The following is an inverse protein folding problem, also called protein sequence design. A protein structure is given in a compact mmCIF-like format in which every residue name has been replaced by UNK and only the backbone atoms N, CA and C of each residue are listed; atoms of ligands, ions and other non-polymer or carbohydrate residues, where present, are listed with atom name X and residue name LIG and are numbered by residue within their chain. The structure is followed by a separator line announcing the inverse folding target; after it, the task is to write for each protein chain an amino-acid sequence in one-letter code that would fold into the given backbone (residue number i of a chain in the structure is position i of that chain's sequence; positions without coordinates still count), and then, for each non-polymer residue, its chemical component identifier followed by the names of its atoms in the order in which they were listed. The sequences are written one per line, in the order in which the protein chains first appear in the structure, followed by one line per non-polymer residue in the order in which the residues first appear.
data_IF_513464811597
#
_entry.id   IF_513464811597
#
_cell.length_a   1.000
_cell.length_b   1.000
_cell.length_c   1.000
_cell.angle_alpha   90.00
_cell.angle_beta   90.00
_cell.angle_gamma   90.00
#
_symmetry.space_group_name_H-M   'P 1'
#
loop_
_entity.id
_entity.type
_entity.pdbx_description
1 polymer ?
#
# COMPACT_ATOMS: atom_id res chain seq x y z
N UNK A 1 -23.34 -0.36 -19.45
CA UNK A 1 -23.45 0.17 -17.75
C UNK A 1 -22.36 -0.92 -17.25
N UNK A 2 -21.71 0.31 -16.13
CA UNK A 2 -20.23 -0.94 -15.90
C UNK A 2 -20.95 -1.08 -14.49
N UNK A 3 -21.61 -2.98 -14.38
CA UNK A 3 -22.14 -3.39 -13.29
C UNK A 3 -20.84 -3.21 -12.07
N UNK A 4 -20.88 -2.46 -11.73
CA UNK A 4 -19.70 -2.79 -9.92
C UNK A 4 -20.82 -3.46 -9.32
N UNK A 5 -21.36 -4.38 -8.56
CA UNK A 5 -21.54 -4.77 -7.26
C UNK A 5 -21.24 -4.71 -6.20
N UNK A 6 -21.72 -3.76 -5.22
CA UNK A 6 -21.35 -3.19 -4.28
C UNK A 6 -22.13 -4.33 -2.63
N UNK A 7 -21.43 -4.92 -1.81
CA UNK A 7 -21.87 -5.27 -1.07
C UNK A 7 -21.17 -5.22 0.80
N UNK A 8 -22.36 -4.16 1.17
CA UNK A 8 -21.26 -3.90 2.09
C UNK A 8 -22.09 -4.06 3.95
N UNK A 9 -20.73 -4.24 4.55
CA UNK A 9 -21.24 -5.39 6.05
C UNK A 9 -20.64 -4.20 7.22
N UNK A 10 -21.45 -4.08 8.26
CA UNK A 10 -20.54 -3.25 9.47
C UNK A 10 -21.47 -2.19 9.55
N UNK A 11 -20.95 -1.03 10.35
CA UNK A 11 -21.34 0.28 10.95
C UNK A 11 -21.21 1.19 9.66
N UNK A 12 -22.41 1.88 9.75
CA UNK A 12 -21.99 3.06 8.63
C UNK A 12 -22.61 4.44 9.39
N UNK A 13 -22.27 5.63 8.77
CA UNK A 13 -22.05 7.08 9.67
C UNK A 13 -21.02 7.15 10.31
N UNK A 14 -21.73 7.86 11.58
CA UNK A 14 -20.93 8.01 12.80
C UNK A 14 -20.91 6.85 13.63
N UNK A 15 -21.40 5.71 13.47
CA UNK A 15 -21.93 4.67 14.02
C UNK A 15 -19.76 3.76 14.17
N UNK A 16 -19.53 4.02 12.93
CA UNK A 16 -18.25 3.61 12.14
C UNK A 16 -16.99 3.81 13.20
N UNK A 17 -17.40 4.82 14.02
CA UNK A 17 -16.05 5.66 14.83
C UNK A 17 -16.16 5.31 16.19
N UNK A 18 -17.63 4.94 16.81
CA UNK A 18 -17.75 4.00 18.07
C UNK A 18 -17.03 3.26 19.09
N UNK A 19 -16.76 3.46 19.86
CA UNK A 19 -15.77 2.29 20.43
C UNK A 19 -16.86 1.16 20.11
N UNK A 20 -15.47 0.01 19.94
CA UNK A 20 -15.87 -1.78 19.50
C UNK A 20 -16.08 -1.93 18.38
N UNK A 21 -16.69 -0.80 17.57
CA UNK A 21 -17.11 -0.48 16.12
C UNK A 21 -16.03 -1.78 15.32
N UNK A 22 -16.89 -2.74 15.02
CA UNK A 22 -16.22 -3.67 13.83
C UNK A 22 -15.63 -2.60 12.51
N UNK A 23 -14.72 -2.76 11.59
CA UNK A 23 -14.09 -2.21 10.16
C UNK A 23 -15.18 -2.63 9.53
N UNK A 24 -16.06 -1.45 8.48
CA UNK A 24 -16.52 -1.66 7.84
C UNK A 24 -15.57 -2.87 6.70
N UNK A 25 -16.59 -3.67 6.19
CA UNK A 25 -16.40 -4.83 5.30
C UNK A 25 -16.87 -4.45 3.94
N UNK A 26 -16.18 -4.36 2.46
CA UNK A 26 -17.12 -4.34 1.43
C UNK A 26 -16.92 -5.33 0.36
N UNK A 27 -17.90 -6.02 0.14
CA UNK A 27 -17.34 -6.67 -1.36
C UNK A 27 -17.90 -6.51 -2.57
N UNK A 28 -16.60 -6.16 -3.35
CA UNK A 28 -16.86 -5.33 -4.91
C UNK A 28 -16.19 -6.24 -6.07
N UNK A 29 -17.51 -6.60 -6.35
CA UNK A 29 -16.97 -7.40 -7.72
C UNK A 29 -17.37 -6.70 -8.98
N UNK A 30 -17.00 -7.18 -9.92
CA UNK A 30 -17.38 -6.77 -11.51
C UNK A 30 -17.56 -7.61 -12.24
N UNK A 31 -18.14 -6.81 -13.36
CA UNK A 31 -18.45 -7.77 -14.70
C UNK A 31 -17.48 -8.07 -15.34
N UNK A 32 -16.49 -8.75 -15.74
CA UNK A 32 -15.12 -9.40 -16.26
C UNK A 32 -15.60 -8.83 -17.82
N UNK A 33 -14.77 -8.01 -18.53
CA UNK A 33 -14.99 -7.81 -20.36
C UNK A 33 -14.00 -8.72 -20.68
N UNK A 34 -14.16 -9.02 -22.21
CA UNK A 34 -13.22 -10.11 -23.28
C UNK A 34 -11.40 -9.30 -22.48
N UNK A 35 -11.48 -8.26 -22.51
CA UNK A 35 -10.34 -8.05 -22.25
C UNK A 35 -9.91 -7.41 -20.31
N UNK A 36 -9.66 -8.11 -19.25
CA UNK A 36 -10.17 -7.87 -18.21
C UNK A 36 -9.18 -7.61 -17.28
N UNK A 37 -7.87 -7.70 -17.91
CA UNK A 37 -6.35 -6.98 -16.75
C UNK A 37 -6.20 -7.95 -15.18
N UNK A 38 -6.91 -9.19 -15.34
CA UNK A 38 -6.26 -9.73 -14.05
C UNK A 38 -6.74 -9.18 -13.05
N UNK A 39 -5.93 -8.99 -12.13
CA UNK A 39 -5.59 -8.71 -10.61
C UNK A 39 -5.35 -6.65 -11.04
N UNK A 40 -4.82 -6.51 -11.56
CA UNK A 40 -4.90 -4.73 -12.16
C UNK A 40 -6.50 -4.28 -11.73
N UNK A 41 -6.93 -5.24 -12.84
CA UNK A 41 -8.65 -4.49 -13.60
C UNK A 41 -9.87 -4.93 -12.03
N UNK A 42 -9.01 -5.98 -11.11
CA UNK A 42 -9.69 -6.06 -10.19
C UNK A 42 -9.71 -4.47 -9.52
N UNK A 43 -8.27 -4.19 -8.77
CA UNK A 43 -7.87 -3.34 -8.39
C UNK A 43 -8.24 -1.83 -8.83
N UNK A 44 -8.20 -1.53 -10.29
CA UNK A 44 -9.04 -0.70 -10.84
C UNK A 44 -10.12 -0.26 -10.53
N UNK A 45 -10.92 -1.28 -10.84
CA UNK A 45 -12.57 -1.15 -10.51
C UNK A 45 -13.05 -0.60 -8.97
N UNK A 46 -12.06 -1.41 -8.09
CA UNK A 46 -12.28 -0.96 -6.51
C UNK A 46 -11.57 0.34 -6.54
N UNK A 47 -10.45 1.26 -7.01
CA UNK A 47 -10.59 2.19 -7.32
C UNK A 47 -11.13 3.51 -7.62
N UNK A 48 -11.78 3.13 -8.78
CA UNK A 48 -13.02 4.06 -9.48
C UNK A 48 -14.14 3.96 -9.70
N UNK A 49 -14.54 2.73 -8.79
CA UNK A 49 -16.23 2.39 -9.19
C UNK A 49 -16.79 2.13 -7.88
N UNK A 50 -16.02 1.89 -6.67
CA UNK A 50 -16.26 1.54 -5.43
C UNK A 50 -16.65 2.58 -4.52
N UNK A 51 -17.06 3.99 -4.72
CA UNK A 51 -16.78 5.25 -4.25
C UNK A 51 -16.46 5.07 -2.84
N UNK A 52 -15.14 4.10 -2.40
CA UNK A 52 -14.13 4.39 -1.26
C UNK A 52 -13.49 5.90 -1.21
N UNK A 53 -13.33 6.45 -0.04
CA UNK A 53 -12.67 7.82 0.03
C UNK A 53 -12.00 7.66 1.16
N UNK A 54 -10.77 6.47 1.00
CA UNK A 54 -9.69 6.63 2.16
C UNK A 54 -8.60 7.05 1.45
N UNK A 55 -7.50 8.01 2.19
CA UNK A 55 -6.48 8.41 1.91
C UNK A 55 -5.30 7.40 1.42
N UNK A 56 -5.09 6.50 1.89
CA UNK A 56 -4.65 4.83 2.08
C UNK A 56 -4.65 3.87 1.97
N UNK A 57 -4.41 3.22 0.97
CA UNK A 57 -4.62 2.11 0.46
C UNK A 57 -3.97 0.73 1.18
N UNK A 58 -4.00 0.13 1.75
CA UNK A 58 -3.10 -1.08 2.10
C UNK A 58 -3.79 -2.09 1.06
N UNK A 59 -2.34 -3.03 0.15
CA UNK A 59 -2.24 -4.20 -0.50
C UNK A 59 -1.79 -5.08 -0.05
N UNK A 60 -3.01 -6.43 0.33
CA UNK A 60 -2.79 -7.51 0.86
C UNK A 60 -3.34 -8.56 -0.14
N UNK A 61 -2.45 -9.17 -0.47
CA UNK A 61 -2.98 -10.70 -1.03
C UNK A 61 -3.74 -11.80 0.00
N UNK A 62 -4.23 -12.34 -0.63
CA UNK A 62 -5.71 -13.22 -0.23
C UNK A 62 -4.72 -14.00 1.32
N UNK A 63 -4.07 -14.84 0.88
CA UNK A 63 -2.92 -15.57 2.24
C UNK A 63 -2.13 -14.90 2.70
N UNK A 64 -2.10 -13.34 3.13
CA UNK A 64 -1.36 -12.33 3.45
C UNK A 64 -1.96 -11.87 4.58
N UNK A 65 -1.33 -12.34 5.60
CA UNK A 65 -1.90 -11.81 7.06
C UNK A 65 -1.40 -11.30 7.86
N UNK A 66 -2.02 -9.37 7.95
CA UNK A 66 -0.73 -8.53 8.43
C UNK A 66 -0.62 -8.52 9.91
N UNK A 67 0.35 -8.15 10.93
CA UNK A 67 0.55 -8.20 12.21
C UNK A 67 -0.14 -7.04 12.66
N UNK A 68 -0.85 -7.02 13.65
CA UNK A 68 -1.01 -5.65 14.49
C UNK A 68 -1.09 -4.35 14.29
N UNK A 69 0.25 -4.95 14.60
CA UNK A 69 1.44 -3.23 14.00
C UNK A 69 1.76 -2.56 12.81
N UNK A 70 1.00 -3.49 11.99
CA UNK A 70 1.35 -2.94 10.30
C UNK A 70 1.50 -1.73 10.03
N UNK A 71 0.04 -1.11 10.35
CA UNK A 71 -0.34 0.29 9.87
C UNK A 71 0.86 1.18 11.09
N UNK A 72 0.49 1.00 12.27
CA UNK A 72 1.64 1.46 13.13
C UNK A 72 3.14 1.46 12.46
N UNK A 73 3.06 0.72 11.95
CA UNK A 73 5.03 0.68 11.42
C UNK A 73 5.06 1.07 9.94
N UNK A 74 4.66 1.17 9.34
CA UNK A 74 3.94 1.54 7.84
C UNK A 74 3.89 2.84 7.41
N UNK A 75 2.67 4.11 8.47
CA UNK A 75 2.46 4.90 8.19
C UNK A 75 3.26 5.92 8.60
N UNK A 76 3.57 6.11 9.69
CA UNK A 76 4.78 7.30 9.72
C UNK A 76 5.91 7.62 8.61
N UNK A 77 6.54 5.81 7.81
CA UNK A 77 6.88 6.37 6.88
C UNK A 77 6.67 7.01 6.03
N UNK A 78 5.78 7.78 5.47
CA UNK A 78 4.85 8.30 4.48
C UNK A 78 4.91 10.09 5.39
N UNK A 79 5.68 10.24 6.30
CA UNK A 79 5.73 11.51 7.14
C UNK A 79 7.23 11.79 6.70
N UNK A 80 7.10 13.29 7.11
CA UNK A 80 8.93 13.72 7.22
C UNK A 80 8.55 14.61 8.05
N UNK A 81 9.50 15.37 9.31
CA UNK A 81 9.93 15.93 9.90
C UNK A 81 10.08 17.59 9.86
N UNK A 82 9.71 18.26 10.29
CA UNK A 82 9.35 19.47 9.85
C UNK A 82 10.88 20.32 10.92
N UNK A 83 11.60 20.84 10.20
CA UNK A 83 12.60 21.38 10.91
C UNK A 83 12.08 22.57 11.71
N UNK A 84 12.64 23.01 12.86
CA UNK A 84 11.85 24.07 13.08
C UNK A 84 12.40 25.41 13.15
N UNK A 85 13.77 25.71 12.16
CA UNK A 85 14.66 26.64 11.77
C UNK A 85 14.19 26.90 10.59
N UNK A 86 13.28 26.06 9.82
CA UNK A 86 12.79 26.63 8.14
C UNK A 86 11.71 27.41 8.09
N UNK A 87 12.00 28.25 7.00
CA UNK A 87 10.70 29.79 6.68
C UNK A 87 9.56 28.67 6.25
N UNK A 88 9.49 27.93 5.83
CA UNK A 88 8.48 26.73 5.91
C UNK A 88 8.03 26.50 7.33
N UNK A 89 7.75 26.25 8.01
CA UNK A 89 7.59 26.01 9.13
C UNK A 89 6.90 27.09 10.14
N UNK A 90 7.84 28.15 9.71
CA UNK A 90 7.13 29.76 10.10
C UNK A 90 6.07 30.19 8.98
N UNK A 91 6.06 29.78 7.95
CA UNK A 91 4.81 30.43 6.98
C UNK A 91 3.48 29.74 6.84
N UNK A 92 4.00 27.82 7.03
CA UNK A 92 2.33 26.76 7.35
C UNK A 92 1.75 27.36 8.04
N UNK A 93 0.35 27.67 7.59
CA UNK A 93 -0.71 27.86 8.45
C UNK A 93 -1.19 26.34 8.84
N UNK A 94 -1.76 26.56 9.75
CA UNK A 94 -2.95 25.18 11.07
C UNK A 94 -3.16 24.68 10.13
N UNK A 95 -3.32 24.60 8.94
CA UNK A 95 -4.68 23.97 7.66
C UNK A 95 -3.81 22.59 6.71
N UNK A 96 -3.25 21.60 6.86
CA UNK A 96 -2.59 20.80 6.43
C UNK A 96 -4.36 20.22 6.03
N UNK A 97 -4.83 20.18 4.71
CA UNK A 97 -5.81 19.39 4.53
C UNK A 97 -6.11 17.71 4.36
N UNK A 98 -4.56 17.03 4.43
CA UNK A 98 -4.03 15.87 4.18
C UNK A 98 -4.38 14.84 5.90
N UNK A 99 -3.94 16.02 7.08
CA UNK A 99 -3.44 15.71 8.60
C UNK A 99 -4.50 16.66 9.16
N UNK A 100 -5.11 17.64 8.69
CA UNK A 100 -6.56 17.65 9.99
C UNK A 100 -5.65 19.30 11.04
N UNK A 101 -6.41 19.79 11.53
CA UNK A 101 -6.59 21.01 12.38
C UNK A 101 -5.59 20.58 13.73
N UNK A 102 -4.50 20.00 13.56
CA UNK A 102 -3.50 19.69 14.98
C UNK A 102 -2.43 20.34 14.55
N UNK A 103 -2.19 21.56 15.75
CA UNK A 103 -0.85 21.96 15.78
C UNK A 103 -0.02 21.30 16.37
N UNK A 104 0.64 20.19 15.00
CA UNK A 104 1.64 19.00 14.95
C UNK A 104 2.40 20.41 14.15
N UNK A 105 3.50 20.73 14.48
CA UNK A 105 4.78 21.62 14.12
C UNK A 105 6.08 20.62 13.47
N UNK A 106 6.22 19.89 14.29
CA UNK A 106 6.98 18.62 13.55
C UNK A 106 6.95 17.85 12.29
N UNK A 107 5.84 17.28 12.51
CA UNK A 107 5.84 16.42 11.20
C UNK A 107 4.83 16.57 10.41
N UNK A 108 4.85 16.71 9.34
CA UNK A 108 3.94 16.56 7.68
C UNK A 108 3.90 15.71 6.56
N UNK A 109 2.49 15.53 6.20
CA UNK A 109 2.87 14.31 4.87
C UNK A 109 4.35 14.49 3.67
N UNK A 110 4.78 13.52 3.76
CA UNK A 110 5.63 13.45 2.68
C UNK A 110 5.42 13.59 1.52
N UNK A 111 4.86 14.59 0.76
CA UNK A 111 4.37 14.18 -0.49
C UNK A 111 5.53 14.07 -1.90
N UNK A 112 6.99 13.40 -1.22
CA UNK A 112 7.65 13.10 -2.52
C UNK A 112 7.27 10.97 -2.24
N UNK A 113 6.93 10.42 -1.17
CA UNK A 113 6.85 8.91 -0.82
C UNK A 113 5.49 8.69 -1.09
N UNK A 114 5.50 7.69 -2.19
CA UNK A 114 4.15 7.53 -3.07
C UNK A 114 3.44 6.55 -2.05
N UNK A 115 4.72 5.33 -1.85
CA UNK A 115 4.67 4.19 -0.99
C UNK A 115 5.24 3.64 -0.29
N UNK A 116 4.71 2.50 1.12
CA UNK A 116 5.63 2.11 1.62
C UNK A 116 5.52 0.71 1.51
N UNK A 117 6.73 -0.17 1.10
CA UNK A 117 6.87 -1.70 1.16
C UNK A 117 7.16 -2.54 2.27
N UNK A 118 6.30 -3.89 2.96
CA UNK A 118 6.82 -4.45 3.73
C UNK A 118 7.54 -5.95 2.84
N UNK A 119 8.46 -6.57 3.26
CA UNK A 119 8.54 -7.75 3.44
C UNK A 119 7.45 -8.79 2.66
N UNK A 120 7.57 -9.64 2.50
CA UNK A 120 6.81 -10.93 2.72
C UNK A 120 7.19 -12.17 2.95
N UNK A 121 6.69 -12.55 4.06
CA UNK A 121 7.43 -13.74 4.85
C UNK A 121 6.51 -14.91 4.96
N UNK A 122 6.95 -16.03 4.94
CA UNK A 122 6.02 -17.55 4.86
C UNK A 122 6.67 -18.08 5.96
N UNK A 123 5.50 -18.80 6.64
CA UNK A 123 5.23 -19.63 7.64
C UNK A 123 5.78 -20.68 7.68
N UNK A 124 5.85 -21.38 6.64
CA UNK A 124 6.01 -22.84 6.07
C UNK A 124 6.95 -23.17 5.27
N UNK A 125 8.13 -22.36 5.83
CA UNK A 125 9.44 -22.57 5.28
C UNK A 125 10.70 -23.21 6.16
N UNK A 126 10.69 -23.89 6.27
CA UNK A 126 12.06 -24.88 6.73
C UNK A 126 13.05 -23.88 6.94
N UNK A 127 14.06 -24.39 7.94
CA UNK A 127 15.20 -23.74 8.17
C UNK A 127 16.37 -23.49 7.10
N UNK A 128 16.12 -25.11 6.65
CA UNK A 128 17.44 -25.33 5.51
C UNK A 128 17.39 -24.53 4.42
N UNK A 129 15.67 -23.78 3.56
CA UNK A 129 15.15 -23.09 2.75
C UNK A 129 15.91 -23.50 1.58
N UNK A 130 16.07 -24.69 0.94
CA UNK A 130 16.53 -25.24 -0.16
C UNK A 130 15.90 -24.78 -1.03
N UNK A 131 14.48 -24.34 -1.49
CA UNK A 131 13.77 -23.51 -2.56
C UNK A 131 13.53 -21.72 -2.43
N UNK A 132 14.89 -21.27 -1.76
CA UNK A 132 14.75 -20.26 -1.31
C UNK A 132 13.65 -19.19 -0.74
N UNK A 133 12.67 -19.42 -0.67
CA UNK A 133 11.29 -19.20 -0.14
C UNK A 133 11.14 -17.98 0.14
N UNK A 134 12.28 -17.55 1.44
CA UNK A 134 12.12 -16.60 2.00
C UNK A 134 12.79 -15.22 1.15
N UNK A 135 13.27 -15.42 -0.26
CA UNK A 135 13.84 -14.73 -1.01
C UNK A 135 14.82 -13.51 -0.31
N UNK A 136 15.50 -14.29 0.63
CA UNK A 136 16.26 -13.19 1.55
C UNK A 136 17.25 -12.10 0.89
N UNK A 137 17.81 -12.64 -0.21
CA UNK A 137 18.54 -11.64 -1.18
C UNK A 137 17.73 -10.45 -1.53
N UNK A 138 16.77 -10.68 -1.82
CA UNK A 138 15.74 -9.62 -2.99
C UNK A 138 14.96 -8.84 -1.31
N UNK A 139 14.63 -9.53 -0.45
CA UNK A 139 13.76 -8.31 0.88
C UNK A 139 15.06 -8.31 1.83
N UNK A 140 15.97 -8.76 1.97
CA UNK A 140 16.80 -8.14 3.34
C UNK A 140 18.02 -7.20 2.33
N UNK A 141 18.87 -7.86 0.94
CA UNK A 141 19.31 -7.00 1.02
C UNK A 141 18.99 -5.90 -0.40
N UNK A 142 18.37 -6.49 -1.52
CA UNK A 142 17.96 -5.42 -2.64
C UNK A 142 17.02 -4.45 -2.19
N UNK A 143 15.84 -4.88 -1.61
CA UNK A 143 15.08 -3.83 -1.10
C UNK A 143 15.35 -2.85 -0.34
N UNK A 144 16.46 -3.34 1.19
CA UNK A 144 16.96 -2.09 1.87
C UNK A 144 18.15 -1.25 1.05
N UNK A 145 19.11 -1.98 -0.15
CA UNK A 145 19.41 -1.36 -0.78
C UNK A 145 18.92 0.17 -1.75
N UNK A 146 17.81 -0.29 -2.18
CA UNK A 146 17.01 0.37 -3.17
C UNK A 146 16.22 1.38 -2.22
N UNK A 147 15.94 1.09 -1.06
CA UNK A 147 15.17 2.38 -0.17
C UNK A 147 16.31 3.34 0.00
N UNK A 148 17.46 3.18 0.00
CA UNK A 148 18.67 4.37 0.26
C UNK A 148 18.78 5.28 -0.84
N UNK A 149 18.14 4.70 -2.09
CA UNK A 149 17.69 5.75 -3.55
C UNK A 149 15.97 6.02 -3.44
N UNK A 150 14.95 5.64 -2.74
CA UNK A 150 13.77 6.14 -2.37
C UNK A 150 13.38 5.17 -3.61
N UNK A 151 13.94 3.76 -3.94
CA UNK A 151 13.24 3.28 -5.12
C UNK A 151 13.03 1.68 -5.12
N UNK A 152 12.44 1.41 -4.09
CA UNK A 152 11.81 0.13 -3.70
C UNK A 152 10.55 -0.03 -4.26
N UNK A 153 11.02 -1.16 -4.99
CA UNK A 153 9.96 -2.17 -5.89
C UNK A 153 8.78 -2.13 -5.26
N UNK A 154 7.37 -2.03 -6.16
CA UNK A 154 6.32 -3.00 -5.75
C UNK A 154 6.04 -3.90 -5.93
N UNK A 155 5.47 -4.98 -4.76
CA UNK A 155 5.81 -6.65 -5.67
C UNK A 155 4.58 -7.51 -5.01
N UNK A 156 3.38 -6.03 -5.06
CA UNK A 156 2.01 -7.02 -5.53
C UNK A 156 0.94 -6.59 -4.06
N UNK A 157 2.14 -7.09 -2.92
CA UNK A 157 1.16 -7.10 -1.49
C UNK A 157 2.13 -6.60 -0.30
N UNK A 158 1.55 -6.75 0.96
CA UNK A 158 2.36 -5.49 1.96
C UNK A 158 3.07 -4.30 1.61
N UNK A 159 2.25 -3.93 1.06
CA UNK A 159 2.26 -2.08 0.68
C UNK A 159 1.39 -1.02 0.89
N UNK A 160 1.67 -0.41 1.52
CA UNK A 160 0.36 1.08 1.73
C UNK A 160 0.77 1.94 1.17
N UNK A 161 0.04 2.37 0.27
CA UNK A 161 -0.14 3.67 -1.17
C UNK A 161 -0.61 4.85 -0.49
N UNK A 162 -0.52 5.81 -1.04
CA UNK A 162 -1.22 7.46 -1.54
C UNK A 162 -2.11 6.62 -2.25
N UNK A 163 -3.28 7.25 -1.90
CA UNK A 163 -4.41 6.27 -3.11
C UNK A 163 -4.32 8.02 -4.49
N UNK A 164 -4.05 8.76 -3.41
CA UNK A 164 -3.82 10.12 -4.84
C UNK A 164 -3.05 9.94 -5.83
N UNK A 165 -1.81 9.56 -5.92
CA UNK A 165 -0.26 8.93 -6.35
C UNK A 165 -1.61 8.10 -7.27
N UNK A 166 -2.03 6.90 -6.87
CA UNK A 166 -2.35 5.88 -7.77
C UNK A 166 -3.36 6.61 -8.60
N UNK A 167 -4.03 7.53 -8.03
CA UNK A 167 -5.58 8.26 -9.00
C UNK A 167 -4.49 8.79 -10.33
N UNK A 168 -3.26 9.74 -9.77
CA UNK A 168 -2.79 10.56 -10.62
C UNK A 168 -2.14 9.92 -11.98
N UNK A 169 -1.47 8.55 -11.76
CA UNK A 169 -0.99 7.73 -12.53
C UNK A 169 -1.99 6.90 -13.39
N UNK A 170 -3.47 6.92 -13.05
CA UNK A 170 -4.42 6.38 -13.35
C UNK A 170 -4.72 5.01 -12.92
N UNK A 171 -4.36 4.39 -11.99
CA UNK A 171 -4.29 3.29 -10.99
C UNK A 171 -3.05 2.64 -11.56
N UNK A 172 -3.70 0.89 -11.28
CA UNK A 172 -2.27 0.14 -11.40
C UNK A 172 -2.83 -0.27 -13.02
N UNK A 173 -1.01 0.08 -13.40
CA UNK A 173 -1.31 0.21 -14.93
C UNK A 173 -1.20 -1.31 -15.65
N UNK A 174 -1.73 -1.59 -17.01
CA UNK A 174 -2.17 -2.46 -17.63
C UNK A 174 -1.01 -3.20 -19.02
N UNK A 175 -1.34 -3.97 -18.80
CA UNK A 175 0.16 -4.71 -20.33
C UNK A 175 0.96 -5.42 -19.78
N UNK A 176 0.90 -6.03 -18.87
CA UNK A 176 2.01 -6.71 -18.47
C UNK A 176 1.70 -7.58 -17.19
N UNK A 177 2.23 -9.31 -17.38
CA UNK A 177 1.83 -10.28 -16.38
C UNK A 177 2.39 -9.48 -14.90
N UNK A 178 3.57 -8.48 -14.65
CA UNK A 178 4.01 -8.13 -13.52
C UNK A 178 3.51 -6.74 -13.53
N UNK A 179 1.93 -5.96 -12.80
CA UNK A 179 1.53 -4.98 -12.88
C UNK A 179 2.04 -4.15 -11.85
N UNK A 180 2.45 -5.17 -11.14
CA UNK A 180 2.95 -4.52 -9.77
C UNK A 180 4.13 -3.58 -10.05
N UNK A 181 5.44 -4.45 -10.43
CA UNK A 181 6.48 -4.18 -9.91
C UNK A 181 6.30 -2.82 -11.34
N UNK A 182 5.51 -2.84 -12.14
CA UNK A 182 5.34 -1.86 -13.82
C UNK A 182 4.97 -0.74 -13.25
N UNK A 183 3.81 -0.73 -11.93
CA UNK A 183 2.62 0.74 -11.38
C UNK A 183 4.08 1.17 -10.62
N UNK A 184 4.66 0.54 -10.34
CA UNK A 184 5.83 1.49 -9.29
C UNK A 184 7.12 2.33 -10.03
N UNK A 185 7.45 1.53 -11.17
CA UNK A 185 8.34 2.15 -11.44
C UNK A 185 7.43 3.40 -12.86
N UNK A 186 6.65 3.02 -13.10
CA UNK A 186 5.71 4.27 -13.27
C UNK A 186 5.32 5.79 -12.26
N UNK A 187 5.47 4.95 -11.34
CA UNK A 187 5.17 6.54 -10.09
C UNK A 187 6.69 6.89 -9.98
N UNK A 188 7.58 5.84 -9.45
CA UNK A 188 9.04 6.19 -10.03
C UNK A 188 9.75 7.67 -10.88
N UNK A 189 9.74 7.16 -12.28
CA UNK A 189 9.62 8.28 -13.36
C UNK A 189 8.73 9.01 -13.36
N UNK A 190 7.53 9.67 -12.59
CA UNK A 190 7.06 10.83 -12.65
C UNK A 190 7.50 11.64 -11.11
N UNK A 191 9.23 10.95 -10.70
CA UNK A 191 9.57 11.35 -9.84
C UNK A 191 9.03 11.11 -8.00
N UNK A 192 8.49 10.72 -7.84
CA UNK A 192 8.09 10.17 -6.48
C UNK A 192 9.22 8.85 -6.00
N UNK A 193 8.96 8.97 -4.54
CA UNK A 193 9.84 7.69 -4.05
C UNK A 193 9.07 6.94 -3.34
N UNK A 194 9.88 5.86 -2.92
CA UNK A 194 9.12 4.95 -2.09
C UNK A 194 10.10 4.41 -0.92
N UNK A 195 9.62 3.55 -0.20
CA UNK A 195 9.92 3.74 1.55
C UNK A 195 9.81 2.07 1.73
N UNK A 196 10.53 1.44 2.23
CA UNK A 196 10.81 0.03 2.54
C UNK A 196 11.05 -0.19 4.36
N UNK A 197 9.55 -0.72 4.26
CA UNK A 197 9.47 -0.68 6.23
C UNK A 197 10.07 -2.43 6.11
N UNK A 198 11.49 -2.60 6.84
CA UNK A 198 12.58 -3.17 6.85
C UNK A 198 12.28 -4.34 7.87
N UNK A 199 10.79 -4.84 8.10
CA UNK A 199 10.14 -5.50 9.89
C UNK A 199 9.62 -6.68 9.01
N UNK A 200 9.28 -7.78 9.45
CA UNK A 200 8.01 -8.90 9.12
C UNK A 200 6.88 -8.26 9.51
N UNK A 201 6.07 -7.65 9.09
CA UNK A 201 4.74 -7.06 9.20
C UNK A 201 3.33 -7.91 8.94
N UNK A 202 4.01 -8.79 7.89
CA UNK A 202 2.74 -9.68 7.44
C UNK A 202 3.72 -11.37 6.77
N UNK A 203 2.73 -12.19 7.07
CA UNK A 203 3.30 -13.82 7.02
C UNK A 203 1.99 -14.04 6.21
N UNK A 204 2.48 -15.23 5.28
CA UNK A 204 1.76 -16.07 4.38
C UNK A 204 1.81 -17.49 4.52
N UNK A 205 1.79 -18.15 3.48
CA UNK A 205 2.19 -19.66 2.92
C UNK A 205 2.86 -19.43 1.59
N UNK A 206 4.13 -19.89 1.94
CA UNK A 206 4.52 -20.37 0.54
C UNK A 206 4.13 -21.64 0.18
N UNK A 207 4.12 -21.65 -1.76
CA UNK A 207 3.69 -22.99 -1.99
C UNK A 207 4.77 -24.02 -1.97
N UNK A 208 4.41 -24.99 -2.32
CA UNK A 208 4.42 -26.35 -1.27
C UNK A 208 5.25 -27.19 -2.19
N UNK A 209 5.62 -27.05 -3.42
CA UNK A 209 6.00 -27.71 -4.57
C UNK A 209 6.48 -27.14 -5.58
N UNK A 210 7.50 -27.72 -6.22
CA UNK A 210 8.20 -26.88 -7.61
C UNK A 210 7.69 -26.37 -8.57
N UNK A 211 6.34 -27.33 -8.86
CA UNK A 211 5.55 -26.92 -10.27
C UNK A 211 4.44 -25.71 -9.88
N UNK A 212 4.27 -25.16 -8.94
CA UNK A 212 3.38 -24.04 -8.74
C UNK A 212 4.04 -22.95 -8.66
#
# INVERSE_FOLDING_TARGET
AKECHLFDFGPFGDEMYAPLALPRLSLITRVKPADHHNKAGNINNVLFNSGTIGKLILFLDADMRPTENFLLRTVPLLLEEMRDDSIENTVMLDDDPEIGRVKNTAWRVNRDVAFVQAPQRFHNVDKEDFMAHRNAIFYDGICRGRDGFGLTPFVGTNALWRREVLSEIGGFVYGSVTEDTLTSNEVHRRGYTSKYAAEDLAWGEAPVSVAA
#
